data_IF_233720175949
#
_entry.id   IF_233720175949
#
_cell.length_a   1.000
_cell.length_b   1.000
_cell.length_c   1.000
_cell.angle_alpha   90.00
_cell.angle_beta   90.00
_cell.angle_gamma   90.00
#
_symmetry.space_group_name_H-M   'P 1'
#
loop_
_entity.id
_entity.type
_entity.pdbx_description
1 polymer ?
#
# COMPACT_ATOMS: atom_id res chain seq x y z
N UNK A 1 2.58 17.93 36.15
CA UNK A 1 2.53 16.55 35.62
C UNK A 1 4.09 15.80 35.79
N UNK A 2 4.50 14.86 36.18
CA UNK A 2 5.23 14.31 36.90
C UNK A 2 5.99 12.97 35.98
N UNK A 3 5.59 13.15 34.77
CA UNK A 3 5.97 12.40 33.67
C UNK A 3 5.80 13.00 32.18
N UNK A 4 6.30 13.30 31.29
CA UNK A 4 5.83 14.07 29.58
C UNK A 4 6.72 13.19 29.11
N UNK A 5 5.92 12.48 27.71
CA UNK A 5 6.40 11.56 27.13
C UNK A 5 6.53 12.78 25.46
N UNK A 6 7.63 12.26 24.66
CA UNK A 6 7.62 12.81 23.35
C UNK A 6 8.22 12.17 22.62
N UNK A 7 8.57 12.68 21.01
CA UNK A 7 9.32 12.25 20.33
C UNK A 7 10.56 12.67 20.62
N UNK A 8 12.11 12.32 19.95
CA UNK A 8 13.33 13.01 19.95
C UNK A 8 13.43 14.27 19.71
N UNK A 9 12.83 14.43 18.31
CA UNK A 9 12.33 16.02 17.98
C UNK A 9 11.82 16.91 18.70
N UNK A 10 10.79 16.67 20.16
CA UNK A 10 10.69 17.49 21.11
C UNK A 10 11.16 17.96 21.74
N UNK A 11 12.38 16.89 21.94
CA UNK A 11 13.31 17.04 23.72
C UNK A 11 13.79 18.33 23.73
N UNK A 12 14.18 19.40 22.86
CA UNK A 12 14.21 21.29 23.41
C UNK A 12 13.32 21.45 24.33
N UNK A 13 11.96 21.51 23.71
CA UNK A 13 10.78 21.59 24.17
C UNK A 13 10.49 21.42 25.64
N UNK A 14 10.16 19.72 25.79
CA UNK A 14 10.04 19.08 26.45
C UNK A 14 11.26 19.52 27.88
N UNK A 15 12.40 19.81 27.49
CA UNK A 15 13.56 20.63 28.54
C UNK A 15 12.86 21.76 29.02
N UNK A 16 12.70 22.98 28.48
CA UNK A 16 12.46 24.19 28.30
C UNK A 16 11.01 24.11 29.53
N UNK A 17 9.98 23.29 29.43
CA UNK A 17 9.17 23.21 29.93
C UNK A 17 9.35 22.44 31.49
N UNK A 18 10.28 21.71 31.44
CA UNK A 18 11.21 21.67 33.27
C UNK A 18 11.49 22.54 33.70
N UNK A 19 12.34 23.04 32.70
CA UNK A 19 13.32 24.23 33.25
C UNK A 19 12.29 25.49 34.07
N UNK A 20 10.46 25.96 33.26
CA UNK A 20 9.87 26.63 33.65
C UNK A 20 9.22 26.67 35.03
N UNK A 21 9.09 25.05 34.96
CA UNK A 21 8.34 24.54 36.31
C UNK A 21 9.64 24.54 37.76
N UNK A 22 10.21 24.63 36.98
CA UNK A 22 11.86 25.18 38.33
C UNK A 22 11.84 26.56 38.92
N UNK A 23 11.31 27.70 37.43
CA UNK A 23 11.19 28.96 38.03
C UNK A 23 10.05 29.11 38.55
N UNK A 24 9.31 28.46 38.58
CA UNK A 24 7.46 28.98 39.12
C UNK A 24 7.06 27.78 39.97
N UNK A 25 8.28 27.28 40.71
CA UNK A 25 8.06 26.41 42.39
C UNK A 25 7.50 25.19 42.12
N UNK A 26 7.49 25.15 40.85
CA UNK A 26 6.54 23.44 40.70
C UNK A 26 7.54 22.38 40.33
N UNK A 27 7.62 21.12 40.52
CA UNK A 27 8.35 19.45 40.81
C UNK A 27 8.60 19.68 39.25
N UNK A 28 9.76 19.00 38.43
CA UNK A 28 10.02 19.36 37.61
C UNK A 28 9.90 17.89 36.57
N UNK A 29 9.01 18.05 35.90
CA UNK A 29 8.51 16.64 35.24
C UNK A 29 10.03 15.47 34.69
N UNK A 30 10.17 14.57 34.72
CA UNK A 30 10.57 13.29 34.29
C UNK A 30 10.11 13.45 32.94
N UNK A 31 11.67 13.48 31.92
CA UNK A 31 10.82 13.45 30.53
C UNK A 31 11.61 12.05 30.01
N UNK A 32 11.01 11.65 29.47
CA UNK A 32 10.78 9.92 28.25
C UNK A 32 10.57 10.39 27.13
N UNK A 33 11.67 10.16 26.12
CA UNK A 33 11.60 10.74 24.24
C UNK A 33 11.52 8.80 23.92
N UNK A 34 10.62 9.10 22.94
CA UNK A 34 10.66 7.95 22.44
C UNK A 34 11.69 8.04 20.91
N UNK A 35 11.77 7.05 20.20
CA UNK A 35 12.84 7.06 18.91
C UNK A 35 11.90 7.52 17.71
N UNK A 36 12.21 8.06 16.56
CA UNK A 36 11.24 8.82 15.59
C UNK A 36 10.77 7.37 14.80
N UNK A 37 9.63 7.15 14.47
CA UNK A 37 9.45 6.38 12.91
C UNK A 37 9.68 6.67 12.06
N UNK A 38 10.10 6.22 11.14
CA UNK A 38 10.85 6.39 9.99
C UNK A 38 9.79 6.00 8.98
N UNK A 39 9.19 6.86 7.85
CA UNK A 39 7.78 6.90 7.23
C UNK A 39 8.43 5.66 6.04
N UNK A 40 7.51 5.58 5.15
CA UNK A 40 7.41 4.74 3.82
C UNK A 40 8.72 4.47 3.03
N UNK A 41 9.31 5.68 3.10
CA UNK A 41 10.81 5.52 2.69
C UNK A 41 12.24 5.48 3.20
N UNK A 42 11.59 4.98 4.85
CA UNK A 42 13.10 4.11 5.50
C UNK A 42 14.08 5.29 5.98
N UNK A 43 13.58 6.05 5.15
CA UNK A 43 14.99 7.10 5.05
C UNK A 43 14.94 8.37 6.35
N UNK A 44 13.60 8.79 5.97
CA UNK A 44 13.03 10.42 6.92
C UNK A 44 11.53 9.68 7.94
N UNK A 45 11.56 10.67 8.82
CA UNK A 45 10.41 10.52 9.83
C UNK A 45 9.13 10.55 9.37
N UNK A 46 8.49 10.18 9.93
CA UNK A 46 7.39 10.10 9.31
C UNK A 46 6.33 11.06 8.81
N UNK A 47 5.93 11.79 7.81
CA UNK A 47 5.14 12.83 8.03
C UNK A 47 4.34 13.27 6.85
N UNK A 48 3.25 13.85 7.07
CA UNK A 48 1.84 14.13 6.24
C UNK A 48 2.46 14.81 4.68
N UNK A 49 3.95 16.16 5.22
CA UNK A 49 4.06 16.60 4.49
C UNK A 49 5.34 16.18 2.88
N UNK A 50 5.98 14.86 3.66
CA UNK A 50 6.78 13.89 2.86
C UNK A 50 5.88 12.63 2.00
N UNK A 51 4.54 12.63 2.33
CA UNK A 51 3.70 11.72 1.83
C UNK A 51 4.20 10.63 2.05
N UNK A 52 4.83 10.19 2.90
CA UNK A 52 5.97 8.72 3.23
C UNK A 52 5.05 8.30 5.14
N UNK A 53 3.79 8.50 4.88
CA UNK A 53 2.79 8.79 5.73
C UNK A 53 1.49 7.09 6.20
N UNK A 54 1.45 6.89 6.67
CA UNK A 54 0.23 5.84 6.91
C UNK A 54 -0.74 6.60 8.05
N UNK A 55 -1.72 7.06 7.59
CA UNK A 55 -2.57 7.68 8.27
C UNK A 55 -3.83 6.44 9.27
N UNK A 56 -3.85 7.31 10.55
CA UNK A 56 -4.91 6.20 11.12
C UNK A 56 -6.07 5.81 11.17
N UNK A 57 -6.87 6.95 10.07
CA UNK A 57 -8.13 7.04 9.63
C UNK A 57 -8.05 6.21 7.80
N UNK A 58 -7.47 5.95 7.26
CA UNK A 58 -7.22 5.44 6.28
C UNK A 58 -8.15 4.06 6.06
N UNK A 59 -8.46 3.76 5.20
CA UNK A 59 -9.52 2.78 4.60
C UNK A 59 -8.35 1.39 4.97
N UNK A 60 -9.01 0.22 4.78
CA UNK A 60 -8.33 -0.75 5.79
C UNK A 60 -7.65 -0.89 4.48
N UNK A 61 -7.52 -1.01 3.22
CA UNK A 61 -7.06 -2.03 2.14
C UNK A 61 -5.22 -0.91 1.73
N UNK A 62 -5.70 0.00 1.81
CA UNK A 62 -4.32 1.54 1.67
C UNK A 62 -4.02 1.37 3.22
N UNK A 63 -4.12 1.31 4.29
CA UNK A 63 -3.30 0.75 5.34
C UNK A 63 -2.43 -0.26 5.21
N UNK A 64 -3.34 -1.46 5.60
CA UNK A 64 -2.57 -2.74 5.06
C UNK A 64 -1.64 -2.82 3.64
N UNK A 65 -1.85 -2.30 2.54
CA UNK A 65 -1.00 -2.18 1.31
C UNK A 65 0.22 -1.50 1.58
N UNK A 66 0.43 0.08 2.33
CA UNK A 66 1.41 0.88 2.82
C UNK A 66 2.15 -0.16 3.65
N UNK A 67 1.69 -0.55 4.89
CA UNK A 67 2.55 -1.07 5.64
C UNK A 67 3.24 -2.53 5.12
N UNK A 68 2.83 -2.94 4.18
CA UNK A 68 3.19 -4.23 3.10
C UNK A 68 4.40 -3.57 2.20
N UNK A 69 4.22 -2.33 1.96
CA UNK A 69 4.83 -1.45 1.34
C UNK A 69 6.70 -1.12 1.87
N UNK A 70 6.67 -1.38 3.00
CA UNK A 70 7.73 -1.26 3.70
C UNK A 70 9.16 -2.09 3.43
N UNK A 71 10.44 -1.89 3.07
CA UNK A 71 11.31 -3.07 3.24
C UNK A 71 11.49 -4.07 4.33
N UNK A 72 11.90 -5.11 3.81
CA UNK A 72 12.01 -6.01 5.10
C UNK A 72 13.11 -5.34 6.08
N UNK A 73 13.99 -4.71 5.51
CA UNK A 73 14.86 -4.11 6.68
C UNK A 73 14.00 -3.08 7.87
N UNK A 74 13.47 -2.09 6.71
CA UNK A 74 12.48 -1.23 7.95
C UNK A 74 11.74 -1.98 8.52
N UNK A 75 11.00 -3.23 8.08
CA UNK A 75 9.93 -3.93 9.15
C UNK A 75 10.51 -3.91 10.81
N UNK A 76 11.65 -4.36 11.13
CA UNK A 76 12.54 -4.75 12.18
C UNK A 76 12.44 -3.80 13.38
N UNK A 77 12.31 -2.18 12.85
CA UNK A 77 12.42 -1.16 13.40
C UNK A 77 10.46 -0.52 14.03
N UNK A 78 9.62 -1.26 12.84
CA UNK A 78 8.23 -1.11 12.65
C UNK A 78 7.65 -2.06 13.38
N UNK A 79 8.14 -3.17 13.80
CA UNK A 79 8.06 -4.24 15.18
C UNK A 79 8.57 -3.62 16.22
N UNK A 80 9.66 -2.62 16.29
CA UNK A 80 9.93 -3.10 17.77
C UNK A 80 9.31 -1.83 18.19
N UNK A 81 8.88 -0.88 17.42
CA UNK A 81 8.02 0.78 17.64
C UNK A 81 6.63 0.46 18.07
N UNK A 82 5.88 -0.38 16.49
CA UNK A 82 4.54 -0.49 16.93
C UNK A 82 3.92 -2.01 17.06
N UNK A 83 4.82 -2.87 17.28
CA UNK A 83 3.57 -4.37 17.44
C UNK A 83 4.05 -4.10 18.93
N UNK A 84 2.95 -5.64 19.29
CA UNK A 84 2.52 -6.00 20.95
C UNK A 84 3.65 -7.32 21.00
N UNK A 85 4.29 -7.61 20.20
CA UNK A 85 5.48 -8.60 20.27
C UNK A 85 6.18 -8.24 21.13
N UNK A 86 6.77 -9.04 22.14
CA UNK A 86 7.82 -9.07 22.78
C UNK A 86 9.28 -8.61 21.97
N UNK A 87 9.87 -8.26 22.27
CA UNK A 87 11.41 -8.25 21.75
C UNK A 87 12.35 -9.90 21.44
N UNK A 88 12.09 -10.49 22.45
CA UNK A 88 12.23 -12.05 22.64
C UNK A 88 11.40 -12.60 21.19
N UNK A 89 10.32 -12.44 21.07
CA UNK A 89 9.25 -12.90 19.63
C UNK A 89 10.03 -12.51 18.49
N UNK A 90 9.78 -11.20 18.17
CA UNK A 90 10.63 -10.51 17.36
C UNK A 90 11.85 -10.96 16.94
N UNK A 91 12.88 -10.81 17.75
CA UNK A 91 14.25 -11.87 17.87
C UNK A 91 14.05 -13.12 17.17
N UNK A 92 13.12 -14.44 17.65
CA UNK A 92 13.32 -15.06 16.99
C UNK A 92 12.37 -15.37 15.50
N UNK A 93 11.94 -14.29 15.38
CA UNK A 93 11.05 -13.89 14.18
C UNK A 93 11.97 -13.48 12.55
N UNK A 94 13.37 -12.97 13.59
CA UNK A 94 14.19 -13.03 12.76
C UNK A 94 15.16 -13.91 12.20
N UNK A 95 14.97 -14.72 13.23
CA UNK A 95 16.03 -16.00 13.19
C UNK A 95 15.24 -16.84 12.61
N UNK A 96 14.37 -17.29 11.82
CA UNK A 96 13.40 -17.82 11.46
C UNK A 96 13.58 -17.23 9.89
N UNK A 97 13.61 -15.86 9.71
CA UNK A 97 13.38 -15.85 8.38
C UNK A 97 15.16 -15.88 7.71
N UNK A 98 16.11 -15.52 8.54
CA UNK A 98 17.55 -16.01 8.23
C UNK A 98 17.83 -17.37 7.84
N UNK A 99 16.68 -18.23 8.35
CA UNK A 99 16.91 -19.84 8.43
C UNK A 99 16.02 -20.24 6.79
N UNK A 100 15.39 -18.97 6.24
CA UNK A 100 14.95 -19.19 5.24
C UNK A 100 12.88 -19.23 4.99
N UNK A 101 12.37 -18.68 6.32
CA UNK A 101 11.35 -18.21 5.92
C UNK A 101 11.29 -16.95 5.35
N UNK A 102 9.55 -16.83 4.65
CA UNK A 102 9.85 -15.68 3.98
C UNK A 102 9.43 -14.28 4.37
N UNK A 103 10.49 -13.26 4.29
CA UNK A 103 10.01 -12.07 5.65
C UNK A 103 8.69 -11.33 4.71
N UNK A 104 8.10 -11.90 3.67
CA UNK A 104 6.90 -11.19 3.20
C UNK A 104 5.71 -11.86 4.12
N UNK A 105 6.01 -13.14 4.48
CA UNK A 105 4.96 -13.01 5.77
C UNK A 105 5.03 -12.16 7.12
N UNK A 106 6.02 -11.89 6.99
CA UNK A 106 6.77 -11.40 8.67
C UNK A 106 6.01 -10.06 8.01
N UNK A 107 5.85 -9.33 7.17
CA UNK A 107 5.27 -8.49 6.65
C UNK A 107 4.13 -8.31 6.82
N UNK A 108 2.93 -9.45 6.15
CA UNK A 108 1.48 -9.89 6.20
C UNK A 108 1.26 -9.50 7.85
N UNK A 109 1.84 -10.33 8.58
CA UNK A 109 1.91 -10.23 9.82
C UNK A 109 1.48 -9.28 10.53
N UNK A 110 2.68 -8.41 9.94
CA UNK A 110 2.40 -6.92 10.69
C UNK A 110 1.50 -5.97 9.98
N UNK A 111 0.97 -6.50 9.44
CA UNK A 111 0.29 -5.69 8.33
C UNK A 111 -0.94 -5.69 9.06
N UNK A 112 -1.59 -7.14 9.16
CA UNK A 112 -2.70 -7.31 10.04
C UNK A 112 -2.79 -6.63 11.22
N UNK A 113 -1.75 -6.99 12.12
CA UNK A 113 -1.93 -6.43 13.18
C UNK A 113 -2.18 -4.78 13.38
N UNK A 114 -1.27 -4.22 12.50
CA UNK A 114 -1.57 -2.25 12.51
C UNK A 114 -3.12 -2.25 11.66
N UNK A 115 -2.87 -2.92 10.85
CA UNK A 115 -4.61 -2.96 10.30
C UNK A 115 -6.15 -3.12 11.40
N UNK A 116 -5.79 -4.29 12.02
CA UNK A 116 -7.00 -4.75 12.79
C UNK A 116 -7.15 -4.00 13.62
N UNK A 117 -5.60 -2.86 14.66
CA UNK A 117 -5.93 -2.60 15.62
C UNK A 117 -6.30 -1.15 15.45
N UNK A 118 -6.34 -0.43 14.19
CA UNK A 118 -7.28 0.91 13.83
C UNK A 118 -8.67 0.69 13.14
N UNK A 119 -9.44 -0.64 12.93
CA UNK A 119 -10.10 -0.86 12.30
C UNK A 119 -10.65 -2.49 13.03
N UNK A 120 -10.61 -3.61 12.75
CA UNK A 120 -10.83 -4.90 13.05
C UNK A 120 -10.18 -5.84 12.57
N UNK A 121 -10.18 -7.07 13.55
CA UNK A 121 -9.68 -8.54 12.84
C UNK A 121 -10.36 -8.94 11.12
N UNK A 122 -11.38 -8.86 11.24
CA UNK A 122 -12.20 -8.99 10.21
C UNK A 122 -11.98 -8.02 8.80
N UNK A 123 -11.61 -6.88 9.34
CA UNK A 123 -11.42 -5.74 8.23
C UNK A 123 -9.66 -6.25 7.34
N UNK A 124 -8.98 -6.11 8.44
CA UNK A 124 -7.45 -6.99 8.35
C UNK A 124 -7.55 -8.19 7.31
N UNK A 125 -8.65 -9.05 7.80
CA UNK A 125 -8.26 -10.54 7.18
C UNK A 125 -9.27 -9.83 5.29
N UNK A 126 -10.16 -9.23 5.53
CA UNK A 126 -10.85 -8.78 4.33
C UNK A 126 -9.93 -8.09 3.52
N UNK A 127 -8.78 -7.20 3.84
CA UNK A 127 -7.50 -6.67 3.20
C UNK A 127 -6.78 -7.21 2.50
N UNK A 128 -6.58 -8.28 3.57
CA UNK A 128 -5.29 -9.61 2.90
C UNK A 128 -5.23 -10.29 1.56
N UNK A 129 -6.95 -10.65 2.14
CA UNK A 129 -7.48 -11.75 0.70
C UNK A 129 -7.93 -10.76 -0.77
N UNK A 130 -8.45 -9.49 -0.12
CA UNK A 130 -7.95 -8.50 -1.34
C UNK A 130 -6.55 -8.49 -1.97
N UNK A 131 -5.72 -7.98 -1.25
CA UNK A 131 -4.18 -7.91 -1.51
C UNK A 131 -3.44 -9.04 -2.42
N UNK A 132 -4.17 -10.43 -1.75
CA UNK A 132 -3.74 -11.78 -2.46
C UNK A 132 -4.57 -11.82 -4.21
N UNK A 133 -6.54 -11.36 -3.77
CA UNK A 133 -6.74 -11.64 -5.13
C UNK A 133 -6.46 -10.47 -6.32
N UNK A 134 -5.85 -9.52 -5.92
CA UNK A 134 -4.85 -8.35 -6.40
C UNK A 134 -3.57 -8.91 -7.16
N UNK A 135 -3.14 -9.40 -6.55
CA UNK A 135 -2.28 -10.01 -6.62
C UNK A 135 -1.45 -11.06 -7.52
N UNK A 136 -2.62 -12.28 -7.63
CA UNK A 136 -3.16 -12.99 -8.62
C UNK A 136 -3.52 -12.58 -9.63
N UNK A 137 -3.61 -11.33 -10.01
CA UNK A 137 -4.06 -10.72 -11.40
C UNK A 137 -5.83 -10.69 -11.39
N UNK A 138 -6.25 -11.11 -10.66
CA UNK A 138 -7.47 -11.06 -10.09
C UNK A 138 -8.43 -9.68 -10.68
N UNK A 139 -9.29 -9.63 -11.31
CA UNK A 139 -10.29 -8.48 -11.94
C UNK A 139 -10.35 -7.81 -10.51
N UNK A 140 -10.22 -6.17 -10.30
CA UNK A 140 -10.85 -5.41 -9.40
C UNK A 140 -11.84 -5.53 -9.17
N UNK A 141 -12.33 -5.31 -7.72
CA UNK A 141 -14.07 -5.08 -7.78
C UNK A 141 -14.83 -3.64 -8.35
N UNK A 142 -13.84 -3.01 -8.38
CA UNK A 142 -14.19 -1.81 -8.69
C UNK A 142 -13.44 -1.55 -10.39
N UNK A 143 -14.04 -1.45 -11.72
CA UNK A 143 -13.30 -1.44 -12.22
C UNK A 143 -13.59 0.32 -13.23
N UNK A 144 -13.12 1.05 -13.30
CA UNK A 144 -13.60 1.96 -14.79
C UNK A 144 -14.29 1.60 -15.42
N UNK A 145 -15.22 2.33 -15.72
CA UNK A 145 -16.35 2.59 -16.71
C UNK A 145 -15.77 3.32 -18.17
N UNK A 146 -15.45 2.71 -19.05
CA UNK A 146 -15.61 3.40 -20.38
C UNK A 146 -16.50 3.32 -21.67
N UNK A 147 -17.26 3.95 -21.74
CA UNK A 147 -18.08 3.93 -23.29
C UNK A 147 -17.52 4.76 -24.27
N UNK A 148 -17.50 3.35 -25.66
CA UNK A 148 -16.58 3.55 -26.89
C UNK A 148 -17.47 3.40 -27.90
N UNK A 149 -17.23 4.13 -29.05
CA UNK A 149 -18.56 3.95 -29.98
C UNK A 149 -17.63 3.67 -31.36
N UNK A 150 -18.30 2.98 -32.21
CA UNK A 150 -17.65 2.94 -33.37
C UNK A 150 -17.29 1.10 -33.28
N UNK A 151 -18.19 0.16 -32.88
CA UNK A 151 -17.89 -1.00 -33.63
C UNK A 151 -18.60 -1.55 -34.99
N UNK A 152 -17.97 -2.25 -35.43
CA UNK A 152 -16.34 -2.96 -35.35
C UNK A 152 -15.12 -2.22 -35.07
N UNK A 153 -14.49 -2.14 -33.88
CA UNK A 153 -13.85 -2.00 -33.48
C UNK A 153 -12.39 -2.27 -33.56
N UNK A 154 -11.37 -2.07 -33.99
CA UNK A 154 -9.87 -2.74 -34.18
C UNK A 154 -9.25 -2.57 -32.39
N UNK A 155 -8.79 -3.79 -31.90
CA UNK A 155 -8.51 -3.87 -30.45
C UNK A 155 -7.21 -2.26 -30.08
N UNK A 156 -6.26 -2.06 -31.01
CA UNK A 156 -5.44 -1.23 -31.11
C UNK A 156 -5.93 0.27 -30.79
N UNK A 157 -7.42 0.15 -31.62
CA UNK A 157 -7.70 1.65 -31.05
C UNK A 157 -8.60 1.54 -30.22
N UNK A 158 -9.19 0.91 -29.42
CA UNK A 158 -10.21 0.13 -28.66
C UNK A 158 -9.70 0.35 -27.28
N UNK A 159 -8.01 0.18 -27.00
CA UNK A 159 -7.20 0.43 -25.77
C UNK A 159 -6.49 1.76 -25.84
N UNK A 160 -6.77 2.87 -26.80
CA UNK A 160 -6.36 4.35 -26.96
C UNK A 160 -7.46 4.70 -26.75
N UNK A 161 -9.03 4.48 -27.72
CA UNK A 161 -10.12 5.50 -26.97
C UNK A 161 -10.54 5.04 -25.43
N UNK A 162 -10.16 3.44 -25.03
CA UNK A 162 -10.34 3.19 -23.53
C UNK A 162 -9.36 3.73 -22.26
N UNK A 163 -8.45 4.83 -22.80
CA UNK A 163 -7.29 5.19 -21.93
C UNK A 163 -6.02 4.91 -21.60
N UNK A 164 -6.21 3.31 -22.21
CA UNK A 164 -5.42 2.30 -21.52
C UNK A 164 -3.77 2.06 -22.12
N UNK A 165 -3.92 2.73 -23.65
CA UNK A 165 -2.99 3.48 -24.29
C UNK A 165 -2.91 4.27 -24.63
N UNK A 166 -1.63 5.09 -24.73
CA UNK A 166 -1.34 6.23 -25.41
C UNK A 166 -1.96 6.33 -26.80
N UNK A 167 -1.75 5.56 -27.47
CA UNK A 167 -1.59 5.89 -28.87
C UNK A 167 -2.00 4.11 -29.27
N UNK A 168 -2.93 3.92 -30.67
CA UNK A 168 -2.87 2.27 -31.39
C UNK A 168 -1.91 1.83 -31.74
N UNK A 169 -0.72 2.69 -31.99
CA UNK A 169 0.85 1.58 -32.17
C UNK A 169 1.41 1.07 -30.78
N UNK A 170 1.12 2.05 -29.93
CA UNK A 170 1.26 1.53 -28.42
C UNK A 170 0.30 -0.01 -27.90
N UNK A 171 -0.71 0.39 -28.44
CA UNK A 171 -1.47 -1.04 -28.01
C UNK A 171 -1.16 -2.15 -28.47
N UNK A 172 -0.95 -1.78 -29.65
CA UNK A 172 -0.45 -2.93 -30.74
C UNK A 172 0.87 -4.04 -30.18
N UNK A 173 1.85 -2.79 -29.26
CA UNK A 173 3.26 -3.47 -28.86
C UNK A 173 2.85 -4.24 -27.73
N UNK A 174 1.88 -3.78 -26.63
CA UNK A 174 1.41 -4.32 -25.85
C UNK A 174 0.55 -5.65 -26.03
N UNK A 175 0.04 -5.49 -27.36
CA UNK A 175 -0.31 -6.87 -27.77
C UNK A 175 0.50 -8.24 -27.77
N UNK A 176 1.80 -7.69 -28.76
CA UNK A 176 3.13 -8.37 -29.16
C UNK A 176 3.39 -8.73 -27.76
N UNK A 177 3.76 -8.03 -26.73
CA UNK A 177 4.39 -8.47 -25.33
C UNK A 177 3.33 -9.45 -24.39
N UNK A 178 2.23 -9.66 -25.11
CA UNK A 178 1.50 -10.68 -24.02
C UNK A 178 0.61 -9.76 -22.98
N UNK A 179 0.61 -8.19 -23.06
CA UNK A 179 -0.03 -7.57 -22.31
C UNK A 179 -1.00 -7.18 -22.23
N UNK A 180 -1.82 -8.08 -23.12
CA UNK A 180 -3.41 -7.33 -22.92
C UNK A 180 -4.42 -8.64 -22.61
N UNK A 181 -5.38 -8.52 -21.79
CA UNK A 181 -6.13 -9.42 -22.01
C UNK A 181 -7.88 -8.85 -22.20
N UNK A 182 -8.65 -9.40 -22.48
CA UNK A 182 -10.24 -9.14 -22.70
C UNK A 182 -10.87 -10.26 -21.71
N UNK A 183 -11.97 -9.93 -20.88
CA UNK A 183 -12.04 -10.95 -20.50
C UNK A 183 -11.83 -12.25 -19.55
N UNK A 184 -10.28 -11.88 -19.23
CA UNK A 184 -9.81 -12.75 -18.74
C UNK A 184 -8.74 -13.44 -19.77
N UNK A 185 -8.96 -13.44 -21.70
CA UNK A 185 -8.28 -14.19 -21.81
C UNK A 185 -7.09 -13.41 -22.82
N UNK A 186 -6.28 -13.62 -22.77
CA UNK A 186 -4.80 -12.62 -23.27
C UNK A 186 -5.02 -12.96 -24.83
N UNK A 187 -4.76 -11.41 -25.67
CA UNK A 187 -5.12 -11.10 -27.20
C UNK A 187 -3.90 -11.26 -27.49
N UNK A 188 -3.48 -12.04 -29.05
CA UNK A 188 -2.25 -12.20 -29.44
C UNK A 188 -2.65 -11.52 -30.90
N UNK A 189 -3.85 -11.67 -31.14
CA UNK A 189 -4.28 -11.04 -32.62
C UNK A 189 -4.46 -9.40 -32.84
N UNK A 190 -3.65 -8.42 -33.25
CA UNK A 190 -3.59 -6.79 -33.54
C UNK A 190 -4.77 -7.00 -34.74
N UNK A 191 -4.88 -7.52 -35.37
CA UNK A 191 -6.38 -7.77 -36.37
C UNK A 191 -7.45 -7.91 -35.80
N UNK A 192 -7.68 -8.07 -34.03
CA UNK A 192 -9.05 -8.61 -33.68
C UNK A 192 -9.48 -7.46 -33.77
N UNK A 193 -11.10 -7.48 -34.41
CA UNK A 193 -12.07 -6.49 -33.88
C UNK A 193 -13.36 -6.84 -33.02
N UNK A 194 -13.81 -5.97 -32.17
CA UNK A 194 -14.50 -5.97 -31.75
C UNK A 194 -15.83 -6.01 -32.04
N UNK A 195 -17.21 -6.24 -31.89
CA UNK A 195 -18.31 -6.12 -31.92
C UNK A 195 -18.93 -5.53 -31.15
N UNK A 196 -20.06 -4.96 -31.38
CA UNK A 196 -20.65 -4.22 -29.86
C UNK A 196 -21.02 -4.99 -28.62
N UNK A 197 -20.73 -4.61 -27.66
CA UNK A 197 -20.85 -5.45 -26.44
C UNK A 197 -20.18 -4.54 -25.40
N UNK A 198 -19.76 -5.08 -24.00
CA UNK A 198 -18.94 -4.71 -22.49
C UNK A 198 -17.92 -6.29 -22.19
N UNK A 199 -16.98 -5.53 -22.31
CA UNK A 199 -15.54 -6.24 -22.44
C UNK A 199 -14.83 -5.80 -21.07
N UNK A 200 -14.36 -6.77 -20.34
CA UNK A 200 -13.17 -6.18 -19.44
C UNK A 200 -11.87 -6.07 -19.80
N UNK A 201 -11.60 -5.15 -20.17
CA UNK A 201 -9.94 -4.75 -20.71
C UNK A 201 -8.82 -5.23 -19.70
N UNK A 202 -7.76 -5.69 -19.76
CA UNK A 202 -7.01 -5.61 -18.72
C UNK A 202 -5.62 -5.11 -19.73
N UNK A 203 -4.94 -4.43 -19.24
CA UNK A 203 -3.39 -4.06 -19.51
C UNK A 203 -2.29 -4.14 -18.49
N UNK A 204 -1.36 -4.78 -18.48
CA UNK A 204 -0.89 -5.30 -17.72
C UNK A 204 -1.19 -5.73 -16.79
N UNK A 205 -0.12 -5.72 -15.13
CA UNK A 205 -1.05 -6.34 -13.65
C UNK A 205 -1.64 -4.71 -13.41
N UNK A 206 -2.01 -3.55 -13.83
CA UNK A 206 -2.76 -2.84 -12.87
C UNK A 206 -3.29 -2.13 -13.68
N UNK A 207 -3.37 -2.23 -15.14
CA UNK A 207 -4.62 -1.19 -15.87
C UNK A 207 -6.05 -2.06 -16.05
N UNK A 208 -7.15 -1.30 -15.91
CA UNK A 208 -8.37 -2.08 -16.27
C UNK A 208 -8.85 -1.35 -16.41
N UNK A 209 -10.18 -2.00 -17.50
CA UNK A 209 -11.50 -1.22 -17.69
C UNK A 209 -12.56 -1.59 -18.33
N UNK A 210 -13.16 -1.64 -18.06
CA UNK A 210 -15.24 -1.87 -18.21
C UNK A 210 -15.49 -1.12 -19.49
N UNK A 211 -15.08 -1.60 -20.48
CA UNK A 211 -15.51 -0.97 -21.90
C UNK A 211 -16.59 -1.28 -22.36
N UNK A 212 -18.09 -0.33 -22.56
CA UNK A 212 -19.16 -0.88 -23.37
C UNK A 212 -18.81 -0.11 -25.18
N UNK A 213 -18.89 -1.16 -25.88
CA UNK A 213 -18.84 -0.67 -27.06
C UNK A 213 -19.76 -0.63 -28.02
N UNK A 214 -20.21 0.34 -28.49
CA UNK A 214 -21.18 1.10 -29.34
C UNK A 214 -21.04 1.01 -30.74
#
# INVERSE_FOLDING_TARGET
SDLELGGTDQKFNLLVGRHLQQEYGQEPQCILTMPLLEGLDGVEKMSKSKNNYIGISEDPNTMFAKVLSISDTLMWKWYTLLSFQSLAQIAALKAEIEAGRNPKDAKVALAKEITARFHSAAAAEAAEQDFINRSKGGVPDEIPERSVSGAPLGIGQLLKQAGLAESSGEGNRLIDGGGVRIDSVVVSDKGLKLAAGTYVVQVGKRKFARVTLS
#
